data_IF_660103593159
#
_entry.id   IF_660103593159
#
_cell.length_a   1.000
_cell.length_b   1.000
_cell.length_c   1.000
_cell.angle_alpha   90.00
_cell.angle_beta   90.00
_cell.angle_gamma   90.00
#
_symmetry.space_group_name_H-M   'P 1'
#
loop_
_entity.id
_entity.type
_entity.pdbx_description
1 polymer ?
#
# COMPACT_ATOMS: atom_id res chain seq x y z
N UNK A 1 29.82 -9.13 -27.45
CA UNK A 1 29.49 -8.26 -27.54
C UNK A 1 28.36 -7.89 -26.69
N UNK A 2 28.63 -7.72 -25.11
CA UNK A 2 27.75 -7.26 -23.96
C UNK A 2 26.65 -8.17 -23.67
N UNK A 3 26.67 -9.24 -23.04
CA UNK A 3 25.80 -9.34 -22.15
C UNK A 3 25.25 -8.61 -20.85
N UNK A 4 24.18 -7.69 -21.58
CA UNK A 4 23.08 -6.44 -20.69
C UNK A 4 23.11 -7.36 -19.21
N UNK A 5 23.98 -6.89 -18.46
CA UNK A 5 23.11 -7.59 -16.87
C UNK A 5 21.90 -7.22 -16.45
N UNK A 6 20.78 -8.27 -16.80
CA UNK A 6 19.46 -7.99 -16.42
C UNK A 6 19.65 -9.07 -14.87
N UNK A 7 20.41 -9.11 -14.15
CA UNK A 7 20.61 -9.65 -13.20
C UNK A 7 20.32 -8.37 -11.98
N UNK A 8 19.34 -8.94 -11.26
CA UNK A 8 19.72 -8.50 -9.41
C UNK A 8 18.19 -7.85 -9.50
N UNK A 9 17.50 -6.75 -9.97
CA UNK A 9 16.72 -6.52 -9.49
C UNK A 9 15.47 -6.78 -8.79
N UNK A 10 15.40 -6.55 -7.47
CA UNK A 10 14.46 -6.94 -6.60
C UNK A 10 12.85 -6.63 -7.27
N UNK A 11 11.72 -7.31 -7.07
CA UNK A 11 10.71 -7.70 -7.90
C UNK A 11 9.85 -7.21 -7.20
N UNK A 12 8.30 -6.71 -6.83
CA UNK A 12 6.97 -7.19 -6.67
C UNK A 12 6.31 -7.70 -7.41
N UNK A 13 5.81 -9.31 -6.70
CA UNK A 13 5.53 -10.52 -7.20
C UNK A 13 4.18 -10.13 -7.69
N UNK A 14 4.10 -10.25 -9.14
CA UNK A 14 2.69 -10.22 -9.39
C UNK A 14 1.57 -10.06 -8.78
N UNK A 15 0.42 -9.51 -9.06
CA UNK A 15 -0.66 -9.88 -7.83
C UNK A 15 -0.89 -9.85 -6.64
N UNK A 16 0.18 -9.59 -6.09
CA UNK A 16 0.69 -9.77 -4.69
C UNK A 16 0.18 -9.03 -3.93
N UNK A 17 -0.11 -7.46 -3.95
CA UNK A 17 -0.67 -6.73 -3.40
C UNK A 17 -1.94 -7.31 -2.99
N UNK A 18 -2.87 -7.02 -1.70
CA UNK A 18 -3.46 -7.19 -1.04
C UNK A 18 -4.30 -5.76 -0.49
N UNK A 19 -5.48 -5.94 0.06
CA UNK A 19 -5.83 -4.86 1.25
C UNK A 19 -6.88 -5.72 2.61
N UNK A 20 -6.90 -6.06 3.43
CA UNK A 20 -7.43 -6.66 4.25
C UNK A 20 -8.17 -6.30 5.65
N UNK A 21 -9.69 -5.96 5.60
CA UNK A 21 -10.47 -5.88 4.69
C UNK A 21 -10.46 -5.05 4.18
N UNK A 22 -11.08 -5.13 2.71
CA UNK A 22 -11.36 -4.22 1.64
C UNK A 22 -12.32 -2.56 2.24
N UNK A 23 -13.02 -3.26 2.98
CA UNK A 23 -14.16 -1.63 3.89
C UNK A 23 -13.73 -2.00 5.39
N UNK A 24 -13.59 -0.80 5.81
CA UNK A 24 -13.07 -0.85 7.37
C UNK A 24 -13.56 0.93 7.82
N UNK A 25 -13.65 0.62 9.07
CA UNK A 25 -14.25 2.00 10.03
C UNK A 25 -13.02 2.20 10.93
N UNK A 26 -12.57 3.38 10.38
CA UNK A 26 -11.22 3.95 11.39
C UNK A 26 -12.04 4.07 12.66
N UNK A 27 -13.27 4.70 13.01
CA UNK A 27 -14.19 4.94 13.74
C UNK A 27 -14.80 4.20 15.03
N UNK A 28 -14.54 3.11 14.23
CA UNK A 28 -14.99 1.88 14.83
C UNK A 28 -16.39 1.37 15.06
N UNK A 29 -17.18 1.48 14.05
CA UNK A 29 -18.77 1.52 14.36
C UNK A 29 -19.31 -0.15 13.11
N UNK A 30 -18.52 -1.34 14.26
CA UNK A 30 -18.51 -2.21 13.52
C UNK A 30 -17.78 -3.05 12.40
N UNK A 31 -17.05 -2.13 11.59
CA UNK A 31 -15.78 -2.61 10.79
C UNK A 31 -14.54 -2.79 11.37
N UNK A 32 -13.35 -3.51 10.96
CA UNK A 32 -11.87 -3.25 11.38
C UNK A 32 -11.23 -2.18 11.41
N UNK A 33 -10.80 -1.72 12.44
CA UNK A 33 -10.45 0.19 12.51
C UNK A 33 -9.48 0.16 11.50
N UNK A 34 -8.86 -0.91 10.78
CA UNK A 34 -7.67 -0.77 10.04
C UNK A 34 -8.17 -1.67 8.65
N UNK A 35 -7.20 -1.84 7.24
CA UNK A 35 -7.10 -2.75 6.80
C UNK A 35 -5.35 -2.96 6.37
N UNK A 36 -5.11 -4.54 5.98
CA UNK A 36 -3.75 -4.39 6.41
C UNK A 36 -3.35 -4.67 4.77
N UNK A 37 -2.39 -3.57 4.36
CA UNK A 37 -1.90 -3.64 3.05
C UNK A 37 -0.65 -5.23 3.34
N UNK A 38 -0.71 -6.19 2.54
CA UNK A 38 0.38 -7.09 2.24
C UNK A 38 0.52 -7.16 0.59
N UNK A 39 1.92 -7.04 0.69
CA UNK A 39 2.71 -7.75 -0.89
C UNK A 39 3.94 -8.61 -0.49
N UNK A 40 4.18 -9.26 -1.71
CA UNK A 40 4.97 -9.88 -1.57
C UNK A 40 6.76 -9.77 -2.64
N UNK A 41 7.82 -9.65 -2.00
CA UNK A 41 9.08 -9.06 -2.34
C UNK A 41 9.58 -10.63 -3.18
N UNK A 42 10.42 -10.65 -3.70
CA UNK A 42 11.38 -11.56 -3.85
C UNK A 42 12.80 -11.85 -3.88
N UNK A 43 13.60 -10.38 -3.18
CA UNK A 43 14.33 -10.26 -2.83
C UNK A 43 14.20 -8.82 -1.89
N UNK A 44 15.05 -8.22 -1.00
CA UNK A 44 15.27 -6.70 -0.14
C UNK A 44 15.22 -6.17 -0.90
N UNK A 45 14.35 -4.81 -0.66
CA UNK A 45 14.39 -3.82 -1.63
C UNK A 45 13.64 -2.48 -0.86
N UNK A 46 13.75 -1.42 -1.52
CA UNK A 46 12.89 -0.02 -1.39
C UNK A 46 11.79 -0.44 -1.72
N UNK A 47 10.61 -0.03 -0.94
CA UNK A 47 9.04 0.13 -1.43
C UNK A 47 8.75 1.75 -0.68
N UNK A 48 8.17 2.08 -1.71
CA UNK A 48 7.12 2.82 -1.32
C UNK A 48 5.62 3.05 -1.39
N UNK A 49 4.53 3.16 -0.32
CA UNK A 49 3.88 3.20 0.02
C UNK A 49 2.68 4.35 0.37
N UNK A 50 1.89 4.68 -0.95
CA UNK A 50 1.44 5.73 -0.76
C UNK A 50 -0.50 5.34 -0.69
N UNK A 51 -1.44 6.65 -0.03
CA UNK A 51 -2.42 6.18 -0.54
C UNK A 51 -3.44 7.37 -1.00
N UNK A 52 -4.12 7.51 -2.06
CA UNK A 52 -5.16 8.32 -3.14
C UNK A 52 -6.02 8.55 -2.38
N UNK A 53 -6.90 9.56 -3.04
CA UNK A 53 -8.68 9.57 -3.00
C UNK A 53 -9.15 9.25 -4.13
N UNK A 54 -10.01 9.29 -4.76
CA UNK A 54 -10.23 9.13 -6.20
C UNK A 54 -10.22 10.48 -6.93
N UNK A 55 -9.77 11.46 -6.40
CA UNK A 55 -9.55 12.62 -7.01
C UNK A 55 -7.59 12.67 -7.90
N UNK A 56 -7.21 11.53 -6.96
CA UNK A 56 -5.49 11.30 -7.49
C UNK A 56 -4.85 12.51 -6.25
N UNK A 57 -5.63 12.68 -5.24
CA UNK A 57 -4.49 13.31 -4.34
C UNK A 57 -3.96 12.48 -3.29
N UNK A 58 -2.84 13.03 -2.85
CA UNK A 58 -2.39 12.35 -1.92
C UNK A 58 -2.81 12.38 -0.87
N UNK A 59 -3.02 11.41 -0.03
CA UNK A 59 -3.89 11.37 1.07
C UNK A 59 -2.59 10.98 2.18
N UNK A 60 -2.17 10.15 2.42
CA UNK A 60 -1.28 9.60 3.33
C UNK A 60 0.33 9.07 2.47
N UNK A 61 1.33 9.01 3.14
CA UNK A 61 2.71 8.41 3.08
C UNK A 61 2.87 7.28 4.12
N UNK A 62 2.44 6.25 3.53
CA UNK A 62 2.87 5.15 4.36
C UNK A 62 4.27 4.89 4.63
N UNK A 63 4.74 4.82 3.69
CA UNK A 63 6.67 3.89 3.71
C UNK A 63 6.70 4.81 2.55
N UNK A 64 8.36 5.45 2.72
CA UNK A 64 8.68 6.62 1.40
C UNK A 64 9.88 6.01 1.09
N UNK A 65 10.18 4.90 0.23
CA UNK A 65 11.40 4.46 0.30
C UNK A 65 12.09 3.90 1.33
N UNK A 66 11.01 2.79 1.89
CA UNK A 66 11.54 2.22 2.71
C UNK A 66 11.80 0.77 2.84
N UNK A 67 13.32 0.34 2.92
CA UNK A 67 13.79 -1.16 3.01
C UNK A 67 13.03 -2.31 3.37
N UNK A 68 12.68 -2.86 2.85
CA UNK A 68 12.08 -4.10 3.14
C UNK A 68 12.95 -5.53 3.56
N UNK A 69 12.37 -6.83 3.79
CA UNK A 69 13.14 -7.72 3.77
C UNK A 69 12.27 -8.88 2.26
N UNK A 70 12.85 -9.94 1.77
CA UNK A 70 12.34 -10.77 0.68
C UNK A 70 10.97 -11.33 1.50
N UNK A 71 10.66 -11.72 0.72
CA UNK A 71 8.85 -12.76 1.52
C UNK A 71 7.95 -11.80 1.53
N UNK A 72 6.84 -12.47 2.35
CA UNK A 72 5.52 -11.22 2.54
C UNK A 72 5.19 -10.51 3.15
N UNK A 73 5.44 -9.79 3.22
CA UNK A 73 5.33 -7.75 3.87
C UNK A 73 3.97 -7.15 3.92
N UNK A 74 3.36 -7.28 5.45
CA UNK A 74 2.49 -6.68 5.89
C UNK A 74 2.46 -5.56 7.03
N UNK A 75 1.80 -4.43 6.35
CA UNK A 75 1.93 -2.77 7.21
C UNK A 75 -0.03 -2.75 6.84
N UNK A 76 0.15 -1.77 8.19
CA UNK A 76 -1.71 -1.32 8.55
C UNK A 76 -1.81 0.03 7.99
N UNK A 77 -2.77 0.45 7.37
CA UNK A 77 -3.26 2.03 7.59
C UNK A 77 -4.58 1.76 8.42
N UNK A 78 -4.72 2.47 8.81
CA UNK A 78 -5.99 2.99 10.27
C UNK A 78 -6.75 4.07 9.48
N UNK A 79 -6.54 4.51 8.01
CA UNK A 79 -7.32 5.16 7.77
C UNK A 79 -7.71 6.97 8.18
N UNK A 80 -6.21 7.22 8.07
CA UNK A 80 -5.59 8.60 8.78
C UNK A 80 -4.46 8.76 7.41
N UNK A 81 -4.82 10.46 7.57
CA UNK A 81 -3.98 11.76 6.70
C UNK A 81 -2.88 11.51 7.24
N UNK A 82 -2.18 12.44 6.68
CA UNK A 82 -0.21 12.97 7.39
C UNK A 82 -0.51 14.01 7.99
N UNK A 83 -1.85 14.44 8.76
CA UNK A 83 -1.90 15.20 10.22
C UNK A 83 -2.75 14.48 10.86
N UNK A 84 -2.87 13.20 10.80
CA UNK A 84 -3.30 11.77 11.63
C UNK A 84 -4.69 12.72 12.00
N UNK A 85 -5.50 12.99 11.07
CA UNK A 85 -7.10 13.06 11.00
C UNK A 85 -7.72 11.63 9.99
N UNK A 86 -8.91 11.69 10.99
CA UNK A 86 -9.25 10.21 9.98
C UNK A 86 -9.92 10.53 8.59
N UNK A 87 -9.75 10.10 8.11
CA UNK A 87 -10.42 10.46 6.57
C UNK A 87 -11.42 9.89 6.13
N UNK A 88 -12.28 10.88 5.16
CA UNK A 88 -13.90 11.10 5.46
C UNK A 88 -14.09 9.88 4.32
N UNK A 89 -15.32 9.00 4.77
CA UNK A 89 -16.34 7.97 4.03
C UNK A 89 -16.08 7.79 2.96
N UNK A 90 -15.01 7.07 1.68
CA UNK A 90 -15.43 6.56 0.55
C UNK A 90 -14.03 6.33 -0.27
N UNK A 91 -13.77 5.92 -1.24
CA UNK A 91 -12.76 4.97 -2.19
C UNK A 91 -11.47 5.44 -1.94
N UNK A 92 -10.52 4.86 -1.57
CA UNK A 92 -8.91 4.65 -1.67
C UNK A 92 -8.13 3.88 -2.35
N UNK A 93 -7.11 4.82 -3.01
CA UNK A 93 -6.63 3.49 -3.63
C UNK A 93 -5.11 3.75 -3.01
N UNK A 94 -4.71 2.56 -2.75
CA UNK A 94 -3.27 1.95 -2.10
C UNK A 94 -2.39 1.88 -2.87
N UNK A 95 -1.16 2.20 -3.47
CA UNK A 95 -0.30 2.13 -4.41
C UNK A 95 0.69 1.31 -3.78
N UNK A 96 1.59 0.09 -4.17
CA UNK A 96 3.15 -0.45 -3.48
C UNK A 96 3.60 -0.16 -5.18
N UNK A 97 4.78 0.36 -4.86
CA UNK A 97 6.23 1.27 -5.70
C UNK A 97 7.34 0.22 -5.51
N UNK A 98 7.90 -0.40 -6.20
CA UNK A 98 9.09 -0.87 -6.12
C UNK A 98 9.86 -0.48 -7.47
N UNK A 99 10.64 0.18 -7.53
CA UNK A 99 11.61 0.77 -9.00
C UNK A 99 10.31 1.03 -9.58
N UNK A 100 10.59 0.69 -10.75
CA UNK A 100 9.13 0.73 -11.93
C UNK A 100 8.32 0.22 -11.65
N UNK A 101 7.83 -1.08 -10.86
CA UNK A 101 6.84 -1.72 -10.79
C UNK A 101 5.78 -1.10 -9.74
N UNK A 102 4.74 -0.63 -10.19
CA UNK A 102 3.47 -0.09 -9.31
C UNK A 102 2.23 -1.54 -9.31
N UNK A 103 1.91 -1.78 -8.13
CA UNK A 103 0.33 -2.47 -7.98
C UNK A 103 -0.75 -1.32 -7.15
N UNK A 104 -1.61 -1.57 -7.22
CA UNK A 104 -2.58 -0.88 -6.33
C UNK A 104 -3.71 -1.64 -6.02
N UNK A 105 -4.74 -1.29 -5.22
CA UNK A 105 -5.47 -1.51 -4.78
C UNK A 105 -7.12 -0.58 -4.08
N UNK A 106 -8.21 -0.89 -4.33
CA UNK A 106 -9.28 0.27 -4.08
C UNK A 106 -9.68 -0.41 -2.51
N UNK A 107 -9.81 0.65 -1.22
CA UNK A 107 -9.89 0.34 -0.39
C UNK A 107 -11.61 1.10 0.20
N UNK A 108 -12.17 0.76 0.84
CA UNK A 108 -13.91 1.96 0.96
C UNK A 108 -13.25 1.98 2.49
N UNK A 109 -13.09 3.34 3.41
CA UNK A 109 -13.22 3.40 4.60
C UNK A 109 -14.67 4.42 4.33
N UNK A 110 -15.52 3.39 5.50
CA UNK A 110 -17.13 3.92 6.22
C UNK A 110 -16.96 4.13 7.31
N UNK A 111 -17.15 5.64 7.93
CA UNK A 111 -17.00 6.01 8.86
C UNK A 111 -18.71 6.72 9.51
N UNK A 112 -19.78 5.75 8.93
CA UNK A 112 -21.18 6.11 9.74
C UNK A 112 -21.95 5.14 10.29
#
# INVERSE_FOLDING_TARGET
MDKIQALDSATLKPDSLTCQPRLFSPKGNAFSTHTTISFTLDQPAQVTIKVYNVAGQLVEWIAQQQAFSSGKQAIRWNGRDSEDEVVATGLYIVTVTEGSQTQDKVVNVWNH
#
